data_IF_876927951484
#
_entry.id   IF_876927951484
#
_cell.length_a   1.000
_cell.length_b   1.000
_cell.length_c   1.000
_cell.angle_alpha   90.00
_cell.angle_beta   90.00
_cell.angle_gamma   90.00
#
_symmetry.space_group_name_H-M   'P 1'
#
loop_
_entity.id
_entity.type
_entity.pdbx_description
1 polymer ?
#
# COMPACT_ATOMS: atom_id res chain seq x y z
N UNK A 1 -8.11 -22.70 3.37
CA UNK A 1 -7.41 -21.59 3.23
C UNK A 1 -7.61 -20.88 4.07
N UNK A 2 -6.36 -20.00 4.86
CA UNK A 2 -6.44 -19.28 5.65
C UNK A 2 -5.96 -17.66 5.05
N UNK A 3 -6.70 -16.83 4.99
CA UNK A 3 -6.32 -15.24 4.97
C UNK A 3 -5.90 -14.56 5.89
N UNK A 4 -4.74 -13.91 6.65
CA UNK A 4 -4.60 -13.09 7.67
C UNK A 4 -4.69 -11.48 7.35
N UNK A 5 -5.56 -11.02 7.33
CA UNK A 5 -5.57 -9.12 7.13
C UNK A 5 -6.42 -8.83 5.79
N UNK A 6 -7.33 -7.82 6.36
CA UNK A 6 -9.18 -7.62 5.41
C UNK A 6 -8.71 -6.41 4.59
N UNK A 7 -7.22 -6.29 4.52
CA UNK A 7 -6.94 -5.06 3.51
C UNK A 7 -6.78 -5.65 2.37
N UNK A 8 -5.97 -4.69 1.12
CA UNK A 8 -5.95 -5.07 -0.11
C UNK A 8 -5.54 -6.10 -0.47
N UNK A 9 -4.24 -6.31 -0.13
CA UNK A 9 -3.33 -7.65 -0.18
C UNK A 9 -4.48 -8.95 -0.12
N UNK A 10 -5.29 -8.78 1.29
CA UNK A 10 -5.43 -10.03 1.27
C UNK A 10 -6.91 -10.37 1.51
N UNK A 11 -7.69 -9.53 0.87
CA UNK A 11 -9.38 -9.17 0.38
C UNK A 11 -9.06 -9.97 -1.08
N UNK A 12 -7.86 -9.46 -1.61
CA UNK A 12 -7.38 -9.76 -3.07
C UNK A 12 -7.19 -11.28 -2.96
N UNK A 13 -6.37 -11.42 -2.28
CA UNK A 13 -5.95 -13.23 -2.18
C UNK A 13 -7.16 -14.16 -2.27
N UNK A 14 -7.83 -13.53 -1.15
CA UNK A 14 -8.79 -14.59 -0.25
C UNK A 14 -10.09 -15.32 -1.68
N UNK A 15 -10.38 -13.25 -2.24
CA UNK A 15 -11.67 -13.74 -3.28
C UNK A 15 -10.83 -14.66 -4.39
N UNK A 16 -9.56 -14.33 -4.58
CA UNK A 16 -8.69 -14.99 -5.70
C UNK A 16 -8.77 -16.77 -5.66
N UNK A 17 -8.35 -17.12 -4.25
CA UNK A 17 -8.45 -18.28 -3.95
C UNK A 17 -9.92 -18.72 -4.11
N UNK A 18 -11.25 -18.42 -3.19
CA UNK A 18 -12.45 -19.10 -3.77
C UNK A 18 -13.08 -18.67 -5.37
N UNK A 19 -12.15 -18.03 -6.27
CA UNK A 19 -12.45 -18.42 -7.65
C UNK A 19 -11.59 -19.37 -8.11
N UNK A 20 -10.69 -19.59 -7.62
CA UNK A 20 -10.05 -20.80 -7.85
C UNK A 20 -10.62 -22.33 -7.29
N UNK A 21 -11.57 -22.22 -6.14
CA UNK A 21 -12.21 -23.15 -5.95
C UNK A 21 -11.78 -23.58 -4.42
N UNK A 22 -10.80 -22.95 -3.47
CA UNK A 22 -10.47 -23.23 -2.53
C UNK A 22 -11.10 -22.31 -1.50
N UNK A 23 -11.84 -23.77 -0.52
CA UNK A 23 -12.23 -23.26 0.48
C UNK A 23 -11.63 -22.44 1.41
N UNK A 24 -12.03 -20.68 1.35
CA UNK A 24 -11.43 -19.45 2.41
C UNK A 24 -11.83 -18.75 3.08
N UNK A 25 -11.16 -18.48 4.87
CA UNK A 25 -11.18 -18.11 5.72
C UNK A 25 -10.52 -16.90 5.32
N UNK A 26 -11.00 -15.61 5.34
CA UNK A 26 -10.67 -14.48 5.44
C UNK A 26 -10.84 -13.83 6.97
N UNK A 27 -9.71 -12.84 7.72
CA UNK A 27 -9.39 -12.99 9.17
C UNK A 27 -9.16 -11.38 9.08
N UNK A 28 -10.06 -9.92 9.66
CA UNK A 28 -9.96 -8.62 10.08
C UNK A 28 -9.43 -8.85 11.48
N UNK A 29 -8.78 -8.13 12.00
CA UNK A 29 -8.60 -8.03 13.60
C UNK A 29 -9.34 -7.09 14.10
N UNK A 30 -9.75 -5.87 13.28
CA UNK A 30 -10.83 -4.92 13.28
C UNK A 30 -11.94 -5.03 12.77
N UNK A 31 -12.81 -4.29 13.58
CA UNK A 31 -14.27 -4.08 13.36
C UNK A 31 -14.29 -3.51 11.90
N UNK A 32 -14.88 -3.63 10.82
CA UNK A 32 -15.06 -3.12 9.53
C UNK A 32 -16.88 -2.33 9.54
N UNK A 33 -16.55 -1.23 8.78
CA UNK A 33 -15.17 -0.22 8.25
C UNK A 33 -14.22 0.18 9.00
N UNK A 34 -12.87 0.07 8.74
CA UNK A 34 -11.85 0.49 9.75
C UNK A 34 -11.03 1.56 8.72
N UNK A 35 -10.67 2.18 9.44
CA UNK A 35 -9.23 3.47 8.91
C UNK A 35 -8.08 2.77 9.03
N UNK A 36 -7.37 2.96 7.78
CA UNK A 36 -5.99 2.44 7.59
C UNK A 36 -5.12 4.26 7.12
N UNK A 37 -4.14 4.42 7.98
CA UNK A 37 -3.26 5.72 7.06
C UNK A 37 -3.23 5.05 5.64
N UNK A 38 -3.38 5.50 4.87
CA UNK A 38 -3.13 5.75 3.56
C UNK A 38 -3.80 7.18 2.31
N UNK A 39 -3.00 7.17 1.35
CA UNK A 39 -3.24 8.09 0.45
C UNK A 39 -4.67 8.10 -0.25
N UNK A 40 -4.57 6.44 -0.38
CA UNK A 40 -5.75 6.01 -0.83
C UNK A 40 -5.69 6.64 -2.18
N UNK A 41 -4.45 6.87 -3.11
CA UNK A 41 -4.92 7.25 -4.38
C UNK A 41 -3.82 6.48 -5.47
N UNK A 42 -4.49 6.43 -6.85
CA UNK A 42 -4.07 4.96 -7.14
C UNK A 42 -4.27 5.35 -9.04
N UNK A 43 -3.71 5.09 -9.90
CA UNK A 43 -3.76 5.18 -10.98
C UNK A 43 -5.07 4.16 -11.64
N UNK A 44 -5.56 4.15 -12.92
CA UNK A 44 -6.73 3.92 -13.50
C UNK A 44 -6.48 2.06 -13.93
N UNK A 45 -5.24 1.53 -13.94
CA UNK A 45 -4.93 0.45 -14.23
C UNK A 45 -4.96 -0.57 -12.81
N UNK A 46 -5.31 0.05 -11.88
CA UNK A 46 -5.33 -0.58 -10.74
C UNK A 46 -6.71 -1.29 -10.58
N UNK A 47 -7.69 -0.70 -11.32
CA UNK A 47 -8.63 -1.79 -11.21
C UNK A 47 -8.56 -3.17 -11.75
N UNK A 48 -7.70 -3.19 -13.18
CA UNK A 48 -7.13 -4.58 -13.23
C UNK A 48 -6.29 -5.55 -12.25
N UNK A 49 -5.51 -4.43 -11.56
CA UNK A 49 -4.85 -5.75 -10.53
C UNK A 49 -6.23 -6.46 -9.32
N UNK A 50 -6.87 -5.20 -9.27
CA UNK A 50 -8.69 -5.82 -8.38
C UNK A 50 -9.59 -7.12 -9.28
N UNK A 51 -9.03 -6.83 -10.66
CA UNK A 51 -10.18 -7.36 -11.53
C UNK A 51 -11.49 -7.42 -11.15
N UNK A 52 -11.39 -5.83 -11.32
CA UNK A 52 -13.22 -5.14 -11.20
C UNK A 52 -12.79 -3.86 -11.53
N UNK A 53 -13.67 -3.09 -11.83
CA UNK A 53 -14.09 -1.70 -11.95
C UNK A 53 -14.67 -1.59 -10.75
N UNK A 54 -14.32 -0.41 -10.03
CA UNK A 54 -14.50 0.40 -8.91
C UNK A 54 -15.63 1.01 -8.92
N UNK A 55 -16.68 1.15 -8.40
CA UNK A 55 -17.92 1.66 -8.97
C UNK A 55 -18.01 2.97 -7.96
N UNK A 56 -18.39 4.27 -8.91
CA UNK A 56 -18.12 5.62 -8.43
C UNK A 56 -18.31 6.14 -6.79
N UNK A 57 -19.46 5.57 -6.60
CA UNK A 57 -19.42 5.59 -5.04
C UNK A 57 -18.93 5.49 -4.20
N UNK A 58 -17.61 4.47 -4.21
CA UNK A 58 -16.55 4.30 -3.68
C UNK A 58 -15.39 4.75 -3.46
N UNK A 59 -15.91 5.81 -4.85
CA UNK A 59 -14.15 7.47 -4.84
C UNK A 59 -14.98 8.21 -4.30
N UNK A 60 -14.28 8.90 -3.98
CA UNK A 60 -14.54 10.66 -3.23
C UNK A 60 -15.48 11.24 -4.23
N UNK A 61 -15.59 12.19 -3.80
CA UNK A 61 -16.62 13.41 -4.49
C UNK A 61 -15.69 13.74 -5.49
N UNK A 62 -14.84 14.52 -5.10
CA UNK A 62 -13.42 15.15 -5.51
C UNK A 62 -12.52 14.27 -6.58
N UNK A 63 -12.79 14.96 -7.95
CA UNK A 63 -11.40 14.34 -8.51
C UNK A 63 -10.27 15.05 -9.04
N UNK A 64 -8.88 13.98 -8.53
CA UNK A 64 -7.76 14.24 -8.32
C UNK A 64 -7.48 14.18 -10.10
N UNK A 65 -6.88 14.82 -10.98
CA UNK A 65 -6.25 14.82 -12.55
C UNK A 65 -5.04 15.79 -12.58
N UNK A 66 -4.59 16.40 -11.59
CA UNK A 66 -3.54 17.31 -11.64
C UNK A 66 -2.49 17.00 -10.56
N UNK A 67 -1.31 16.84 -10.78
CA UNK A 67 -0.04 16.88 -10.18
C UNK A 67 0.82 18.07 -10.30
N UNK A 68 1.09 18.24 -8.83
CA UNK A 68 1.68 19.74 -8.68
C UNK A 68 2.73 18.87 -8.02
N UNK A 69 4.60 19.06 -8.75
CA UNK A 69 5.81 18.96 -7.87
C UNK A 69 6.54 20.12 -7.40
N UNK A 70 6.59 20.24 -6.07
CA UNK A 70 7.51 21.29 -5.83
C UNK A 70 8.68 20.93 -5.45
N UNK A 71 9.75 21.46 -6.10
CA UNK A 71 11.49 21.28 -5.62
C UNK A 71 12.19 22.17 -5.01
N UNK A 72 13.34 21.36 -4.55
CA UNK A 72 14.07 22.47 -2.90
C UNK A 72 13.74 23.38 -3.84
N UNK A 73 14.38 24.15 -4.43
CA UNK A 73 14.71 25.38 -5.06
C UNK A 73 12.85 26.15 -5.62
N UNK A 74 11.64 25.70 -5.10
CA UNK A 74 10.78 26.24 -5.22
C UNK A 74 10.07 26.06 -6.67
N UNK A 75 11.02 25.33 -7.42
CA UNK A 75 10.58 25.05 -8.89
C UNK A 75 9.04 24.45 -9.35
N UNK A 76 8.27 24.73 -9.80
CA UNK A 76 6.45 24.03 -9.83
C UNK A 76 6.31 23.72 -11.08
N UNK A 77 6.31 21.51 -10.89
CA UNK A 77 6.39 21.09 -12.28
C UNK A 77 5.01 20.44 -12.28
N UNK A 78 4.08 20.85 -13.45
CA UNK A 78 2.34 20.34 -13.23
C UNK A 78 2.29 19.49 -14.58
N UNK A 79 1.69 18.22 -14.05
CA UNK A 79 0.99 17.06 -15.02
C UNK A 79 -0.09 16.95 -14.70
N UNK A 80 -1.22 16.29 -15.80
CA UNK A 80 -1.95 16.22 -15.74
C UNK A 80 -2.48 14.35 -15.94
N UNK A 81 -3.16 13.33 -15.39
CA UNK A 81 -3.38 12.46 -15.20
C UNK A 81 -4.67 12.04 -14.61
N UNK A 82 -5.38 11.74 -14.29
CA UNK A 82 -6.70 11.11 -14.08
C UNK A 82 -6.30 9.76 -12.85
N UNK A 83 -6.29 10.46 -11.77
CA UNK A 83 -6.36 8.85 -10.58
C UNK A 83 -7.23 8.82 -9.76
N UNK A 84 -7.76 7.46 -9.46
CA UNK A 84 -8.40 7.03 -8.56
C UNK A 84 -8.25 7.24 -7.23
N UNK A 85 -9.19 8.58 -6.23
CA UNK A 85 -9.39 8.48 -4.89
C UNK A 85 -10.19 8.16 -4.17
N UNK A 86 -9.96 7.12 -3.23
CA UNK A 86 -10.73 6.63 -2.19
C UNK A 86 -10.12 6.63 -1.05
N UNK A 87 -11.44 6.60 0.20
CA UNK A 87 -11.36 6.14 1.38
C UNK A 87 -11.13 4.85 1.81
N UNK A 88 -9.99 5.02 2.61
CA UNK A 88 -9.51 2.97 2.73
C UNK A 88 -10.47 2.29 3.42
N UNK A 89 -11.24 3.16 4.51
CA UNK A 89 -12.63 2.09 5.11
C UNK A 89 -13.60 2.10 3.84
N UNK A 90 -13.78 2.77 3.15
CA UNK A 90 -15.25 2.42 2.35
C UNK A 90 -14.46 1.31 1.34
N UNK A 91 -13.38 1.29 0.70
CA UNK A 91 -12.81 0.76 -0.48
C UNK A 91 -12.12 -0.41 0.24
N UNK A 92 -11.55 -1.00 1.28
CA UNK A 92 -11.24 -1.98 1.64
C UNK A 92 -12.31 -2.72 2.59
N UNK A 93 -13.19 -2.32 2.72
CA UNK A 93 -14.81 -3.05 2.96
C UNK A 93 -15.65 -3.25 2.23
N UNK A 94 -15.43 -2.51 0.49
CA UNK A 94 -16.45 -2.95 -0.68
C UNK A 94 -15.45 -4.02 -1.35
N UNK A 95 -13.86 -4.27 -0.86
CA UNK A 95 -12.75 -5.76 -1.32
C UNK A 95 -13.31 -7.00 -0.53
N UNK A 96 -13.95 -6.46 1.06
CA UNK A 96 -14.39 -7.83 1.72
C UNK A 96 -15.54 -8.20 1.18
N UNK A 97 -16.52 -7.17 0.65
CA UNK A 97 -17.73 -7.43 -0.09
C UNK A 97 -17.85 -8.49 -0.93
N UNK A 98 -16.63 -8.49 -1.71
CA UNK A 98 -16.37 -8.71 -3.06
C UNK A 98 -16.13 -9.86 -2.70
N UNK A 99 -14.57 -10.37 -2.05
CA UNK A 99 -14.27 -11.60 -1.55
C UNK A 99 -15.52 -12.54 -0.88
N UNK A 100 -16.32 -12.19 0.20
CA UNK A 100 -17.89 -12.69 -0.03
C UNK A 100 -18.69 -13.07 -0.55
N UNK A 101 -18.80 -12.24 -1.51
CA UNK A 101 -19.65 -12.48 -2.92
C UNK A 101 -18.87 -13.35 -4.13
N UNK A 102 -17.82 -13.86 -3.52
CA UNK A 102 -16.95 -15.00 -4.58
C UNK A 102 -17.32 -16.01 -3.93
N UNK A 103 -17.66 -16.02 -2.41
CA UNK A 103 -17.71 -17.19 -1.35
C UNK A 103 -16.98 -17.59 -0.34
N UNK A 104 -15.94 -16.44 0.19
CA UNK A 104 -14.91 -16.72 1.30
C UNK A 104 -15.80 -15.91 2.56
N UNK A 105 -15.63 -16.91 3.74
CA UNK A 105 -16.01 -16.75 4.83
C UNK A 105 -15.69 -15.75 5.61
N UNK A 106 -15.92 -14.38 6.23
CA UNK A 106 -15.26 -13.67 6.16
C UNK A 106 -15.74 -12.95 7.73
N UNK A 107 -14.53 -13.24 8.84
CA UNK A 107 -14.76 -12.78 10.45
C UNK A 107 -13.93 -11.34 10.12
N UNK A 108 -14.48 -10.24 10.77
CA UNK A 108 -13.82 -9.41 11.48
C UNK A 108 -13.47 -9.40 13.06
N UNK A 109 -13.32 -8.30 13.94
CA UNK A 109 -12.81 -8.78 15.16
C UNK A 109 -11.77 -9.64 15.59
N UNK A 110 -11.94 -10.85 14.65
CA UNK A 110 -10.76 -12.35 14.45
C UNK A 110 -9.47 -12.02 14.55
N UNK A 111 -8.46 -11.81 15.66
CA UNK A 111 -7.04 -11.74 15.22
C UNK A 111 -6.91 -13.55 15.23
N UNK A 112 -5.32 -13.47 14.34
CA UNK A 112 -4.40 -14.50 14.37
C UNK A 112 -3.69 -14.44 15.79
N UNK A 113 -3.23 -14.72 16.86
CA UNK A 113 -2.61 -15.07 18.22
C UNK A 113 -1.06 -16.14 17.27
N UNK A 114 -1.50 -17.32 17.09
CA UNK A 114 -0.03 -17.93 16.68
C UNK A 114 -0.56 -19.15 15.56
N UNK A 115 0.39 -19.00 14.71
CA UNK A 115 0.45 -20.45 13.86
C UNK A 115 1.55 -21.33 13.72
N UNK A 116 1.35 -23.27 13.95
CA UNK A 116 2.12 -24.33 13.30
C UNK A 116 2.13 -24.77 11.79
N UNK A 117 2.94 -24.86 11.55
CA UNK A 117 3.35 -25.22 10.33
C UNK A 117 3.88 -26.81 10.47
N UNK A 118 2.99 -27.65 9.66
CA UNK A 118 3.51 -29.48 10.08
C UNK A 118 3.33 -29.55 8.09
N UNK A 119 4.05 -30.79 8.11
CA UNK A 119 3.86 -31.36 6.84
C UNK A 119 2.52 -31.50 5.74
N UNK A 120 1.21 -31.96 6.73
CA UNK A 120 -0.26 -31.56 6.10
C UNK A 120 -0.34 -30.21 6.12
N UNK A 121 0.02 -29.32 6.48
CA UNK A 121 -0.82 -28.36 6.65
C UNK A 121 -0.61 -27.04 7.74
N UNK A 122 -1.32 -26.20 8.07
CA UNK A 122 -0.84 -24.96 8.78
C UNK A 122 -2.74 -25.05 9.95
N UNK A 123 -1.69 -25.29 11.36
CA UNK A 123 -2.81 -25.11 12.51
C UNK A 123 -2.79 -23.54 12.96
N UNK A 124 -3.80 -22.75 12.62
CA UNK A 124 -3.78 -20.77 12.65
C UNK A 124 -4.48 -20.96 13.59
N UNK A 125 -4.18 -20.37 15.02
CA UNK A 125 -4.53 -19.95 16.26
C UNK A 125 -5.58 -18.55 16.59
N UNK A 126 -6.86 -18.50 16.50
CA UNK A 126 -7.08 -17.12 16.22
C UNK A 126 -7.98 -16.83 17.51
N UNK A 127 -8.57 -15.65 17.85
CA UNK A 127 -9.10 -15.14 18.92
C UNK A 127 -10.26 -14.16 18.60
N UNK A 128 -11.29 -13.86 18.98
CA UNK A 128 -12.32 -13.44 18.43
C UNK A 128 -12.64 -12.91 19.94
N UNK A 129 -13.05 -11.87 20.29
CA UNK A 129 -13.30 -11.65 21.67
C UNK A 129 -11.92 -12.15 22.85
N UNK A 130 -12.90 -13.04 23.53
CA UNK A 130 -12.60 -13.58 24.72
C UNK A 130 -12.42 -15.27 24.07
N UNK A 131 -12.69 -15.77 22.97
CA UNK A 131 -12.94 -17.07 22.02
C UNK A 131 -11.55 -17.52 21.48
N UNK A 132 -10.80 -18.59 21.93
CA UNK A 132 -9.63 -19.11 21.31
C UNK A 132 -10.29 -20.05 20.40
N UNK A 133 -9.95 -20.51 19.62
CA UNK A 133 -10.24 -21.26 18.23
C UNK A 133 -9.04 -21.58 17.36
N UNK A 134 -8.70 -23.47 17.49
CA UNK A 134 -7.58 -23.82 16.14
C UNK A 134 -8.55 -23.80 14.68
N UNK A 135 -7.80 -23.48 13.70
CA UNK A 135 -8.07 -23.72 12.68
C UNK A 135 -7.50 -23.79 11.98
N UNK A 136 -7.53 -25.79 11.15
CA UNK A 136 -6.73 -26.50 10.37
C UNK A 136 -6.82 -25.85 8.59
N UNK A 137 -5.82 -25.52 8.09
CA UNK A 137 -5.68 -24.89 6.99
C UNK A 137 -4.61 -25.90 6.37
N UNK A 138 -4.46 -25.91 4.82
CA UNK A 138 -3.43 -26.30 3.93
C UNK A 138 -2.49 -25.39 3.78
N UNK A 139 -2.89 -23.92 3.58
CA UNK A 139 -2.45 -22.80 3.87
C UNK A 139 -2.57 -21.29 4.12
N UNK A 140 -1.68 -20.97 4.68
CA UNK A 140 -1.69 -19.74 5.73
C UNK A 140 -1.33 -18.35 4.44
N UNK A 141 -1.73 -17.51 4.38
CA UNK A 141 -1.24 -16.12 3.89
C UNK A 141 -1.15 -14.89 4.68
N UNK A 142 -0.11 -14.58 5.26
CA UNK A 142 -0.03 -13.57 6.21
C UNK A 142 0.11 -12.26 5.53
N UNK A 143 -1.18 -11.07 5.29
CA UNK A 143 -1.66 -10.25 4.42
C UNK A 143 -1.68 -9.26 5.44
N UNK A 144 -1.16 -8.89 6.66
CA UNK A 144 -1.21 -8.49 8.10
C UNK A 144 -0.91 -6.92 8.29
N UNK A 145 -0.03 -6.55 7.30
CA UNK A 145 0.49 -5.54 6.53
C UNK A 145 1.81 -5.18 7.43
N UNK A 146 2.26 -4.14 8.00
CA UNK A 146 3.77 -3.93 8.31
C UNK A 146 4.16 -3.99 9.83
N UNK A 147 2.97 -4.03 10.49
CA UNK A 147 2.93 -5.14 11.67
C UNK A 147 2.90 -6.39 11.84
N UNK A 148 2.99 -6.95 10.84
CA UNK A 148 2.78 -8.38 10.68
C UNK A 148 2.69 -9.20 11.91
N UNK A 149 2.80 -9.68 12.74
CA UNK A 149 2.30 -11.08 13.52
C UNK A 149 2.89 -12.37 12.84
N UNK A 150 1.91 -12.24 11.65
CA UNK A 150 2.91 -13.90 10.60
C UNK A 150 4.38 -14.40 10.37
N UNK A 151 4.46 -12.68 10.28
CA UNK A 151 6.33 -12.31 9.87
C UNK A 151 6.94 -12.43 11.17
N UNK A 152 6.32 -11.60 12.06
CA UNK A 152 7.31 -12.36 13.11
C UNK A 152 7.46 -12.73 13.98
N UNK A 153 6.43 -14.16 13.79
CA UNK A 153 6.41 -15.62 14.40
C UNK A 153 8.04 -16.11 13.75
N UNK A 154 8.13 -15.99 12.66
CA UNK A 154 9.55 -16.89 11.54
C UNK A 154 10.40 -16.03 11.79
N UNK A 155 10.39 -14.19 11.64
CA UNK A 155 11.38 -13.38 11.24
C UNK A 155 10.90 -12.56 12.35
N UNK A 156 11.36 -12.80 13.43
CA UNK A 156 11.04 -11.25 14.73
C UNK A 156 12.15 -10.78 14.72
N UNK A 157 13.04 -10.84 14.07
CA UNK A 157 14.99 -9.73 13.76
C UNK A 157 14.50 -9.28 12.89
N UNK A 158 13.32 -9.27 11.80
CA UNK A 158 13.00 -8.70 10.91
C UNK A 158 12.20 -7.03 11.56
N UNK A 159 12.04 -6.96 12.37
CA UNK A 159 11.54 -5.87 13.46
C UNK A 159 12.44 -5.25 14.58
N UNK A 160 12.12 -3.26 13.85
CA UNK A 160 13.31 -3.06 14.93
C UNK A 160 12.64 -1.79 15.51
N UNK A 161 12.44 -1.10 16.65
CA UNK A 161 11.63 -0.15 17.20
C UNK A 161 12.57 1.48 16.75
N UNK A 162 13.78 1.24 16.22
CA UNK A 162 15.12 2.24 16.03
C UNK A 162 15.27 2.40 14.87
N UNK A 163 14.93 1.60 13.88
CA UNK A 163 15.23 1.59 12.66
C UNK A 163 13.44 2.14 12.27
N UNK A 164 12.34 2.41 12.77
CA UNK A 164 10.83 3.04 12.67
C UNK A 164 10.77 4.32 12.49
N UNK A 165 10.44 4.53 10.65
CA UNK A 165 9.92 5.81 10.39
C UNK A 165 8.30 5.79 10.30
N UNK A 166 7.77 7.25 10.65
CA UNK A 166 6.55 7.24 10.57
C UNK A 166 5.95 8.37 9.96
N UNK A 167 4.60 8.10 9.20
CA UNK A 167 3.98 8.99 8.59
C UNK A 167 2.87 9.56 9.13
N UNK A 168 2.69 11.33 9.08
CA UNK A 168 1.85 11.87 9.72
C UNK A 168 0.94 12.50 8.44
N UNK A 169 -0.90 12.33 8.85
CA UNK A 169 -1.55 12.93 8.46
C UNK A 169 -2.37 13.83 9.33
N UNK A 170 -2.29 15.27 8.88
CA UNK A 170 -3.62 15.97 9.22
C UNK A 170 -4.59 16.22 8.45
N UNK A 171 -5.43 16.12 8.96
CA UNK A 171 -7.12 15.81 8.46
C UNK A 171 -7.68 17.34 8.61
N UNK A 172 -8.04 18.33 7.57
CA UNK A 172 -8.09 20.20 7.71
C UNK A 172 -9.51 19.94 6.96
N UNK A 173 -10.58 20.70 7.41
CA UNK A 173 -11.66 21.04 6.95
C UNK A 173 -11.81 22.74 7.13
N UNK A 174 -11.87 23.39 5.84
CA UNK A 174 -11.84 24.60 5.78
C UNK A 174 -11.48 25.05 4.61
N UNK A 175 -11.48 26.49 4.15
CA UNK A 175 -11.05 27.34 3.26
C UNK A 175 -9.74 27.50 3.07
N UNK A 176 -9.24 27.49 1.71
CA UNK A 176 -8.02 27.21 1.00
C UNK A 176 -7.88 28.06 -0.57
N UNK A 177 -6.78 28.47 -0.91
CA UNK A 177 -6.33 28.58 -2.35
C UNK A 177 -6.30 27.91 -2.49
N UNK A 178 -6.54 26.63 -2.48
CA UNK A 178 -5.40 24.87 -3.24
C UNK A 178 -6.57 24.70 -4.09
N UNK A 179 -6.01 23.96 -5.04
CA UNK A 179 -6.97 23.58 -5.92
C UNK A 179 -7.31 22.20 -5.49
N UNK A 180 -8.74 21.63 -5.78
CA UNK A 180 -9.39 20.68 -5.28
C UNK A 180 -9.02 19.45 -5.80
N UNK A 181 -8.70 19.55 -7.43
CA UNK A 181 -8.13 18.65 -8.69
C UNK A 181 -6.54 18.13 -8.21
N UNK A 182 -6.19 18.65 -7.11
CA UNK A 182 -4.34 18.44 -7.50
C UNK A 182 -3.85 17.78 -6.19
N UNK A 183 -3.29 16.80 -6.79
CA UNK A 183 -2.08 16.60 -5.87
C UNK A 183 -0.92 17.11 -5.77
N UNK A 184 -0.47 17.66 -4.77
CA UNK A 184 0.72 18.62 -4.33
C UNK A 184 1.55 17.56 -3.61
N UNK A 185 3.00 17.46 -4.55
CA UNK A 185 3.95 16.68 -3.85
C UNK A 185 5.42 17.80 -3.57
N UNK A 186 5.68 18.03 -2.28
CA UNK A 186 6.76 18.54 -1.80
C UNK A 186 8.13 18.08 -2.13
N UNK A 187 8.93 17.96 -2.47
CA UNK A 187 10.21 17.17 -2.56
C UNK A 187 11.48 18.04 -1.72
N UNK A 188 10.65 18.61 -0.60
CA UNK A 188 11.77 19.27 0.58
C UNK A 188 12.33 18.48 1.58
N UNK A 189 13.40 18.25 1.98
CA UNK A 189 13.89 17.69 3.07
C UNK A 189 13.57 18.12 4.35
N UNK A 190 13.54 19.64 4.12
CA UNK A 190 12.86 20.01 5.39
C UNK A 190 11.22 19.97 6.01
N UNK A 191 10.90 19.17 4.80
CA UNK A 191 9.55 19.04 5.47
C UNK A 191 9.22 17.71 5.16
N UNK A 192 9.83 16.51 4.37
CA UNK A 192 10.13 15.05 4.15
C UNK A 192 11.36 14.99 3.90
N UNK A 193 11.82 14.13 4.90
CA UNK A 193 13.63 13.98 4.66
C UNK A 193 13.94 12.11 4.13
N UNK A 194 12.83 11.81 3.57
CA UNK A 194 12.45 10.32 3.64
C UNK A 194 12.14 9.86 2.48
N UNK A 195 11.27 10.88 1.80
CA UNK A 195 10.27 11.30 0.49
C UNK A 195 9.76 12.26 -0.24
N UNK A 196 8.07 12.54 -0.30
CA UNK A 196 7.70 14.04 -0.33
C UNK A 196 6.99 14.46 0.68
N UNK A 197 6.35 15.52 0.97
CA UNK A 197 5.40 15.69 1.27
C UNK A 197 4.27 15.92 0.87
N UNK A 198 3.11 15.83 0.89
CA UNK A 198 2.05 15.60 0.54
C UNK A 198 0.54 16.63 0.72
N UNK A 199 -0.48 17.04 0.30
CA UNK A 199 -1.22 18.00 0.26
C UNK A 199 -2.65 17.37 -0.81
N UNK A 200 -3.55 16.66 -0.38
CA UNK A 200 -5.14 16.58 -1.71
C UNK A 200 -5.73 16.58 -0.97
N UNK A 201 -7.12 16.59 -1.60
CA UNK A 201 -8.43 16.76 -1.09
C UNK A 201 -9.35 15.15 -0.87
N UNK A 202 -10.04 15.07 -0.15
CA UNK A 202 -10.65 13.59 -0.28
C UNK A 202 -12.27 14.26 0.25
N UNK A 203 -13.10 14.23 -0.58
CA UNK A 203 -14.65 14.81 -0.61
C UNK A 203 -14.28 16.24 -0.24
N UNK A 204 -14.55 16.65 1.19
CA UNK A 204 -14.18 17.97 1.93
C UNK A 204 -13.24 18.23 3.13
N UNK A 205 -11.92 17.21 2.59
CA UNK A 205 -11.05 17.05 3.82
C UNK A 205 -10.17 17.04 3.07
N UNK A 206 -9.42 18.23 3.36
CA UNK A 206 -8.05 18.35 2.90
C UNK A 206 -6.76 17.17 3.68
N UNK A 207 -5.94 16.57 2.80
CA UNK A 207 -4.96 15.89 4.08
C UNK A 207 -3.84 16.30 3.53
N UNK A 208 -3.22 16.74 4.54
CA UNK A 208 -1.60 17.68 4.75
C UNK A 208 -1.15 16.20 5.27
N UNK A 209 0.25 16.00 4.76
CA UNK A 209 1.29 15.17 5.60
C UNK A 209 2.53 15.11 5.20
N UNK A 210 3.35 14.28 5.73
CA UNK A 210 4.62 14.05 5.61
C UNK A 210 5.48 12.37 6.41
N UNK A 211 6.43 12.19 6.15
CA UNK A 211 7.19 11.39 6.81
C UNK A 211 8.67 11.37 7.34
N UNK A 212 9.04 11.21 8.41
CA UNK A 212 10.44 11.43 8.92
C UNK A 212 10.81 9.76 9.63
N UNK A 213 11.89 9.69 9.82
CA UNK A 213 12.66 8.29 10.33
C UNK A 213 12.66 8.98 12.05
N UNK A 214 13.01 10.20 12.34
CA UNK A 214 13.03 11.09 13.78
C UNK A 214 12.26 11.71 13.88
N UNK A 215 11.73 12.24 14.68
CA UNK A 215 10.91 13.68 15.22
C UNK A 215 10.02 13.39 13.92
N UNK A 216 8.81 12.65 13.61
CA UNK A 216 7.72 12.72 12.52
C UNK A 216 7.00 14.08 12.58
N UNK A 217 6.46 14.26 14.11
CA UNK A 217 5.72 14.69 14.70
C UNK A 217 6.18 16.26 13.94
N UNK A 218 7.14 16.75 14.77
CA UNK A 218 8.24 18.26 14.10
C UNK A 218 7.93 18.60 12.94
N UNK A 219 8.29 17.41 11.70
CA UNK A 219 8.23 17.67 10.46
C UNK A 219 6.80 17.79 9.86
N UNK A 220 5.81 17.16 10.60
CA UNK A 220 4.51 17.61 10.03
C UNK A 220 4.13 18.89 10.82
N UNK A 221 3.86 18.96 12.00
CA UNK A 221 3.64 20.89 12.33
C UNK A 221 4.34 21.64 11.39
N UNK A 222 5.47 21.76 11.50
CA UNK A 222 6.78 22.41 10.35
C UNK A 222 5.60 22.55 8.87
N UNK A 223 5.63 21.43 8.06
CA UNK A 223 4.85 20.98 6.73
C UNK A 223 3.42 21.92 6.98
N UNK A 224 2.67 21.66 8.27
CA UNK A 224 0.84 21.99 7.98
C UNK A 224 1.35 23.41 8.19
N UNK A 225 2.28 24.42 8.78
CA UNK A 225 2.10 25.70 9.18
C UNK A 225 2.70 26.75 7.63
N UNK A 226 3.75 25.84 7.27
CA UNK A 226 4.00 26.26 5.97
C UNK A 226 2.57 26.18 4.80
N UNK A 227 2.02 24.96 4.62
CA UNK A 227 0.86 24.87 3.76
C UNK A 227 0.03 26.20 4.29
N UNK A 228 -0.23 25.94 5.80
CA UNK A 228 -1.28 27.19 6.35
C UNK A 228 -0.89 28.87 5.76
N UNK A 229 0.15 28.91 5.92
CA UNK A 229 0.77 30.43 4.97
C UNK A 229 0.56 30.58 3.51
N UNK A 230 1.58 29.65 2.91
CA UNK A 230 1.14 29.76 1.88
C UNK A 230 -0.18 29.64 1.13
N UNK A 231 -1.27 28.78 1.18
CA UNK A 231 -1.81 28.54 0.81
C UNK A 231 -3.82 29.54 1.83
N UNK A 232 -3.12 30.06 2.47
CA UNK A 232 -3.91 31.17 3.39
C UNK A 232 -5.30 29.62 3.93
N UNK A 233 -5.09 28.73 4.79
CA UNK A 233 -5.84 27.79 5.55
C UNK A 233 -6.53 28.50 6.65
N UNK A 234 -7.59 28.74 6.04
CA UNK A 234 -9.11 29.11 7.10
C UNK A 234 -9.57 28.02 7.54
N UNK A 235 -9.28 27.46 8.34
CA UNK A 235 -10.45 26.44 8.95
C UNK A 235 -10.13 25.48 10.57
N UNK A 236 -9.97 24.24 10.73
CA UNK A 236 -9.62 23.21 11.48
C UNK A 236 -8.71 22.05 11.21
N UNK A 237 -8.35 21.60 11.63
CA UNK A 237 -7.62 20.46 12.12
C UNK A 237 -8.99 19.50 13.18
N UNK A 238 -9.41 18.16 12.00
CA UNK A 238 -10.57 17.41 12.59
C UNK A 238 -9.85 16.09 12.78
N UNK A 239 -8.48 15.68 12.48
CA UNK A 239 -8.24 14.55 12.90
C UNK A 239 -7.07 14.59 12.77
N UNK A 240 -5.61 14.26 13.40
CA UNK A 240 -4.36 13.45 13.08
C UNK A 240 -4.45 12.66 13.18
N UNK A 241 -3.49 11.58 12.34
CA UNK A 241 -2.89 9.51 12.05
C UNK A 241 -1.74 9.90 11.99
N UNK A 242 -0.95 9.01 12.35
CA UNK A 242 0.25 8.68 12.47
C UNK A 242 0.15 7.02 12.25
N UNK A 243 0.84 6.54 11.23
CA UNK A 243 1.31 5.19 10.91
C UNK A 243 2.97 5.35 11.33
N UNK A 244 3.51 3.81 12.10
CA UNK A 244 4.98 3.73 12.19
C UNK A 244 5.07 2.50 12.32
N UNK A 245 5.90 1.95 11.00
CA UNK A 245 6.92 0.95 11.14
C UNK A 245 7.97 0.10 11.95
N UNK A 246 7.99 -0.37 12.28
CA UNK A 246 9.26 -1.03 12.79
C UNK A 246 9.90 -2.54 11.95
N UNK A 247 9.18 -2.58 10.60
CA UNK A 247 9.73 -3.40 9.81
C UNK A 247 10.77 -3.04 8.90
N UNK A 248 12.46 -3.66 9.00
CA UNK A 248 12.82 -3.37 8.23
C UNK A 248 12.94 -3.47 6.43
N UNK A 249 13.38 -2.97 5.79
CA UNK A 249 13.39 -2.91 4.69
C UNK A 249 13.96 -4.23 4.17
N UNK A 250 13.18 -5.17 4.43
CA UNK A 250 13.54 -6.68 3.77
C UNK A 250 11.95 -7.47 2.98
N UNK A 251 12.61 -8.26 2.73
CA UNK A 251 11.45 -8.71 1.97
C UNK A 251 11.50 -10.56 2.11
N UNK A 252 10.06 -10.89 2.59
CA UNK A 252 10.05 -12.04 2.86
C UNK A 252 8.73 -12.57 2.74
N UNK A 253 8.82 -13.91 1.93
CA UNK A 253 7.96 -14.16 0.73
C UNK A 253 7.11 -15.48 1.65
N UNK A 254 7.50 -15.70 2.66
CA UNK A 254 6.67 -16.86 3.68
C UNK A 254 8.40 -18.02 2.79
N UNK A 255 7.58 -19.70 4.18
CA UNK A 255 8.15 -20.54 4.13
C UNK A 255 7.09 -21.76 3.82
N UNK A 256 7.52 -22.53 2.88
CA UNK A 256 6.70 -24.20 3.52
C UNK A 256 5.48 -23.81 2.60
N UNK A 257 4.69 -23.95 3.41
CA UNK A 257 3.12 -23.16 3.23
C UNK A 257 2.17 -22.57 3.60
N UNK A 258 3.00 -21.59 3.93
CA UNK A 258 2.96 -20.01 4.62
C UNK A 258 3.26 -19.17 3.92
N UNK A 259 2.67 -18.16 2.65
CA UNK A 259 3.50 -17.17 2.14
C UNK A 259 2.37 -15.79 2.72
N UNK A 260 3.68 -15.14 2.63
CA UNK A 260 3.42 -13.15 2.70
C UNK A 260 3.36 -12.97 2.05
N UNK A 261 2.54 -11.57 1.87
CA UNK A 261 1.73 -10.54 0.59
C UNK A 261 1.57 -9.66 1.36
N UNK A 262 1.92 -8.60 0.40
CA UNK A 262 2.16 -6.82 0.68
C UNK A 262 2.58 -6.67 1.62
N UNK A 263 2.46 -5.21 2.25
CA UNK A 263 3.04 -4.97 2.78
C UNK A 263 4.17 -5.88 3.96
N UNK A 264 2.94 -6.96 4.32
CA UNK A 264 3.55 -7.90 5.36
C UNK A 264 4.82 -8.82 4.56
N UNK A 265 4.62 -9.15 3.61
CA UNK A 265 6.04 -9.37 3.06
C UNK A 265 6.76 -8.28 2.87
N UNK A 266 7.16 -7.14 2.68
CA UNK A 266 8.01 -6.07 2.88
C UNK A 266 7.86 -5.32 1.31
N UNK A 267 6.91 -5.64 0.49
CA UNK A 267 6.48 -5.83 -1.05
C UNK A 267 5.95 -4.14 -1.12
N UNK A 268 6.74 -3.05 -0.19
CA UNK A 268 7.12 -1.57 -0.35
C UNK A 268 7.84 -1.15 -1.29
N UNK A 269 7.21 -0.07 -1.91
CA UNK A 269 8.12 0.83 -2.98
C UNK A 269 7.92 2.54 -2.51
N UNK A 270 9.07 2.10 -2.00
CA UNK A 270 9.33 3.57 -0.59
C UNK A 270 9.42 4.62 -2.05
N UNK A 271 10.23 4.20 -2.99
CA UNK A 271 10.57 5.72 -4.10
C UNK A 271 9.24 6.08 -5.02
N UNK A 272 8.31 4.95 -5.10
CA UNK A 272 7.08 5.41 -5.95
C UNK A 272 6.29 6.59 -4.60
N UNK A 273 6.11 5.55 -3.82
CA UNK A 273 5.36 6.15 -2.91
C UNK A 273 4.13 5.40 -2.93
N UNK A 274 4.39 3.93 -3.58
CA UNK A 274 3.19 3.03 -3.75
C UNK A 274 3.30 1.78 -2.81
N UNK A 275 2.07 1.40 -2.51
CA UNK A 275 1.70 0.02 -1.66
C UNK A 275 1.37 -1.02 -2.14
N UNK A 276 -0.07 -0.49 -2.68
CA UNK A 276 -1.19 -0.69 -3.05
C UNK A 276 -1.63 -1.21 -3.95
N UNK A 277 -0.47 -1.44 -5.12
CA UNK A 277 -0.78 -2.10 -6.71
C UNK A 277 0.45 -3.49 -6.12
N UNK A 278 1.50 -3.40 -5.66
CA UNK A 278 2.25 -4.45 -5.01
C UNK A 278 1.38 -5.57 -4.21
N UNK A 279 0.92 -4.80 -3.50
CA UNK A 279 -0.35 -5.38 -2.62
C UNK A 279 -1.74 -6.57 -3.33
N UNK A 280 -2.29 -5.61 -4.27
CA UNK A 280 -3.06 -6.65 -5.15
C UNK A 280 -2.26 -7.16 -6.04
N UNK A 281 -1.12 -7.21 -6.42
CA UNK A 281 -0.45 -8.08 -7.38
C UNK A 281 -0.13 -9.75 -6.68
N UNK A 282 0.85 -9.14 -5.47
CA UNK A 282 1.44 -10.10 -4.97
C UNK A 282 0.05 -10.95 -4.30
N UNK A 283 -0.95 -10.59 -4.06
CA UNK A 283 -2.20 -11.40 -3.39
C UNK A 283 -2.48 -12.48 -4.73
N UNK A 284 -2.47 -11.92 -5.64
CA UNK A 284 -2.72 -13.01 -6.86
C UNK A 284 -1.86 -13.90 -7.53
N UNK A 285 -0.62 -13.05 -6.90
CA UNK A 285 0.30 -14.11 -7.61
C UNK A 285 0.84 -15.29 -6.56
N UNK A 286 0.22 -14.95 -5.32
CA UNK A 286 0.61 -15.97 -3.81
C UNK A 286 -1.12 -17.35 -4.71
N UNK A 287 -1.88 -16.91 -4.89
CA UNK A 287 -2.60 -17.97 -5.04
C UNK A 287 -2.85 -18.69 -6.35
N UNK A 288 -1.89 -17.77 -7.86
CA UNK A 288 -1.26 -18.30 -8.86
C UNK A 288 -0.18 -19.45 -8.46
N UNK A 289 0.43 -19.16 -7.37
CA UNK A 289 1.59 -19.96 -7.21
C UNK A 289 1.31 -21.12 -6.44
N UNK A 290 0.02 -21.04 -5.15
CA UNK A 290 -0.52 -21.86 -4.98
C UNK A 290 -1.30 -23.10 -5.85
N UNK A 291 -1.88 -22.58 -7.22
CA UNK A 291 -2.86 -22.90 -7.71
C UNK A 291 -1.65 -24.20 -8.44
N UNK A 292 -0.64 -23.50 -9.15
CA UNK A 292 0.33 -24.08 -10.00
C UNK A 292 0.90 -24.95 -8.66
N UNK A 293 1.36 -24.90 -7.79
CA UNK A 293 1.88 -26.29 -6.93
C UNK A 293 1.02 -27.49 -6.55
N UNK A 294 -0.14 -27.31 -6.36
CA UNK A 294 -1.01 -28.58 -6.29
C UNK A 294 -1.13 -28.99 -7.60
N UNK A 295 -0.94 -28.38 -9.00
CA UNK A 295 -1.01 -29.24 -10.05
C UNK A 295 0.32 -29.55 -10.50
N UNK A 296 1.84 -29.54 -9.94
CA UNK A 296 2.92 -29.91 -9.94
C UNK A 296 3.21 -30.59 -8.95
N UNK A 297 3.03 -30.71 -8.27
CA UNK A 297 3.32 -31.42 -6.52
C UNK A 297 4.75 -30.62 -6.62
N UNK A 298 4.87 -29.39 -6.60
CA UNK A 298 6.06 -28.34 -6.36
C UNK A 298 5.94 -27.70 -4.92
N UNK A 299 7.04 -27.25 -5.11
CA UNK A 299 7.13 -26.29 -4.41
C UNK A 299 7.02 -24.69 -4.22
N UNK A 300 5.70 -24.40 -3.41
CA UNK A 300 4.79 -23.37 -3.33
C UNK A 300 5.80 -22.14 -3.51
N UNK A 301 6.77 -21.84 -2.47
CA UNK A 301 7.46 -20.55 -1.69
C UNK A 301 8.29 -20.37 -3.11
N UNK A 302 8.94 -21.09 -3.81
CA UNK A 302 9.81 -21.34 -5.07
C UNK A 302 9.12 -20.77 -5.96
N UNK A 303 7.76 -20.97 -6.70
CA UNK A 303 6.83 -20.71 -7.75
C UNK A 303 6.79 -19.45 -6.95
N UNK A 304 6.33 -19.01 -6.47
CA UNK A 304 6.01 -17.70 -5.84
C UNK A 304 6.85 -16.87 -5.72
N UNK A 305 8.41 -16.98 -5.31
CA UNK A 305 9.37 -16.74 -5.27
C UNK A 305 10.02 -16.11 -6.85
N UNK A 306 9.82 -17.21 -8.09
CA UNK A 306 9.55 -17.10 -9.21
C UNK A 306 8.57 -15.88 -9.99
N UNK A 307 7.52 -15.96 -9.67
CA UNK A 307 6.30 -15.28 -10.04
C UNK A 307 6.59 -13.83 -9.31
N UNK A 308 7.34 -13.35 -8.10
CA UNK A 308 7.43 -11.93 -7.50
C UNK A 308 8.51 -11.46 -8.17
N UNK A 309 9.40 -12.15 -8.41
CA UNK A 309 10.96 -11.54 -9.08
C UNK A 309 11.28 -10.70 -9.52
N UNK A 310 10.10 -9.99 -10.55
CA UNK A 310 10.07 -9.05 -10.91
C UNK A 310 9.76 -7.41 -10.28
N UNK A 311 8.67 -7.53 -8.77
CA UNK A 311 8.63 -7.01 -8.05
C UNK A 311 9.75 -6.63 -6.98
N UNK A 312 10.37 -7.53 -6.77
CA UNK A 312 11.59 -7.37 -5.65
C UNK A 312 12.60 -6.85 -6.24
N UNK A 313 12.71 -6.78 -7.54
CA UNK A 313 14.08 -6.57 -8.13
C UNK A 313 13.30 -4.64 -8.64
N UNK A 314 12.54 -4.77 -8.54
CA UNK A 314 12.14 -3.25 -8.80
C UNK A 314 11.95 -2.46 -7.66
N UNK A 315 12.05 -2.50 -6.44
CA UNK A 315 11.66 -2.63 -5.16
C UNK A 315 13.19 -1.88 -4.71
N UNK A 316 14.33 -2.93 -4.95
CA UNK A 316 15.11 -3.07 -4.37
C UNK A 316 16.22 -1.93 -5.21
N UNK A 317 15.71 -1.49 -6.67
CA UNK A 317 16.73 -1.11 -7.80
C UNK A 317 15.97 0.81 -7.10
N UNK A 318 14.54 0.78 -6.66
CA UNK A 318 14.35 1.75 -6.29
C UNK A 318 14.38 2.07 -5.17
N UNK A 319 14.68 1.11 -4.06
CA UNK A 319 15.30 1.70 -3.15
C UNK A 319 16.39 2.26 -3.18
N UNK A 320 17.47 1.85 -3.37
CA UNK A 320 19.26 2.11 -4.04
C UNK A 320 18.49 3.92 -4.57
N UNK A 321 17.67 3.80 -5.57
CA UNK A 321 17.87 5.37 -6.12
C UNK A 321 16.87 6.21 -5.05
N UNK A 322 16.18 6.01 -4.10
CA UNK A 322 15.49 6.80 -3.46
C UNK A 322 16.73 7.30 -2.27
N UNK A 323 17.64 6.37 -1.57
CA UNK A 323 18.56 6.70 -0.97
C UNK A 323 19.69 7.55 -1.42
N UNK A 324 20.17 7.63 -2.98
CA UNK A 324 21.42 8.40 -3.57
C UNK A 324 20.39 9.78 -4.31
N UNK A 325 18.79 10.01 -3.89
CA UNK A 325 18.19 10.73 -4.48
C UNK A 325 18.43 11.81 -3.33
N UNK A 326 17.96 10.94 -2.04
CA UNK A 326 18.17 12.40 -0.63
C UNK A 326 18.83 12.19 -0.23
N UNK A 327 20.21 11.91 -0.47
CA UNK A 327 21.56 12.54 -0.20
C UNK A 327 21.73 14.11 0.10
N UNK A 328 21.03 14.95 -1.00
CA UNK A 328 21.34 16.35 -0.64
C UNK A 328 20.32 16.82 -1.39
N UNK A 329 19.46 18.27 -1.31
CA UNK A 329 19.09 19.10 -1.62
C UNK A 329 19.87 18.92 -3.47
N UNK A 330 20.81 18.77 -4.08
CA UNK A 330 21.04 19.30 -4.96
C UNK A 330 21.42 18.23 -5.62
N UNK A 331 21.21 17.07 -5.40
CA UNK A 331 20.93 15.29 -6.00
C UNK A 331 19.55 15.48 -5.73
N UNK A 332 18.72 15.78 -5.02
CA UNK A 332 17.24 15.67 -5.26
C UNK A 332 16.86 16.78 -6.68
N UNK A 333 17.24 18.06 -6.76
CA UNK A 333 16.68 19.11 -7.40
C UNK A 333 17.60 18.45 -9.08
N UNK A 334 18.67 18.16 -8.54
CA UNK A 334 19.10 17.42 -10.43
C UNK A 334 18.04 16.12 -10.51
N UNK A 335 17.32 15.35 -9.70
CA UNK A 335 16.62 13.88 -9.75
C UNK A 335 15.18 14.60 -10.80
N UNK A 336 14.80 16.12 -10.22
CA UNK A 336 13.87 16.46 -10.15
C UNK A 336 13.94 17.36 -11.68
N UNK A 337 15.11 17.21 -12.26
CA UNK A 337 15.62 18.50 -13.29
C UNK A 337 14.40 18.05 -14.58
N UNK A 338 13.92 19.60 -15.75
CA UNK A 338 12.59 19.68 -16.44
C UNK A 338 13.27 17.96 -17.56
N UNK A 339 14.19 17.49 -17.76
CA UNK A 339 14.89 16.72 -18.53
C UNK A 339 14.29 15.55 -18.37
N UNK A 340 14.59 14.98 -16.84
CA UNK A 340 14.54 13.77 -16.00
C UNK A 340 12.54 13.61 -16.05
N UNK A 341 11.98 14.87 -15.32
CA UNK A 341 10.54 15.00 -15.46
C UNK A 341 9.62 14.67 -16.69
N UNK A 342 10.13 15.88 -18.04
CA UNK A 342 9.88 15.03 -18.87
C UNK A 342 9.95 13.35 -19.56
N UNK A 343 11.14 12.99 -19.13
CA UNK A 343 11.46 11.20 -19.64
C UNK A 343 10.05 11.28 -18.44
N UNK A 344 10.02 10.79 -17.05
CA UNK A 344 9.58 10.20 -16.57
C UNK A 344 7.69 10.42 -16.71
N UNK A 345 7.26 11.44 -17.11
CA UNK A 345 6.42 12.04 -17.95
C UNK A 345 5.91 11.01 -18.87
N UNK A 346 6.70 11.02 -19.95
CA UNK A 346 6.49 9.79 -20.99
C UNK A 346 6.43 8.87 -21.11
N UNK A 347 6.79 7.94 -19.60
CA UNK A 347 7.08 6.94 -19.45
C UNK A 347 5.86 6.57 -18.81
N UNK A 348 5.55 7.23 -17.78
CA UNK A 348 3.88 7.23 -17.31
C UNK A 348 2.49 7.51 -18.41
N UNK A 349 3.41 8.19 -19.22
CA UNK A 349 1.70 8.33 -20.63
C UNK A 349 1.77 6.61 -21.21
N UNK A 350 3.05 6.54 -21.42
CA UNK A 350 3.05 5.62 -22.46
C UNK A 350 2.99 3.85 -21.89
N UNK A 351 3.63 3.96 -20.43
CA UNK A 351 3.09 2.61 -19.47
C UNK A 351 1.25 2.60 -19.48
N UNK A 352 0.82 3.86 -19.11
CA UNK A 352 -0.71 4.01 -19.26
C UNK A 352 -1.17 3.16 -20.58
N UNK A 353 -0.75 3.59 -21.34
CA UNK A 353 -1.68 3.21 -22.68
C UNK A 353 -1.49 1.65 -22.83
N UNK A 354 0.14 1.69 -22.89
CA UNK A 354 0.41 -0.32 -22.33
C UNK A 354 -0.43 -1.06 -21.89
N UNK A 355 -0.48 -0.50 -20.49
CA UNK A 355 -1.28 -0.84 -19.21
C UNK A 355 -2.97 -1.33 -20.23
N UNK A 356 -3.71 -0.71 -20.77
CA UNK A 356 -4.66 -1.28 -21.25
C UNK A 356 -4.93 -2.20 -21.91
N UNK A 357 -3.45 -2.84 -22.30
CA UNK A 357 -3.52 -4.15 -23.80
C UNK A 357 -3.10 -5.20 -22.62
N UNK A 358 -2.42 -4.65 -21.23
CA UNK A 358 -1.74 -5.68 -21.27
C UNK A 358 -2.22 -6.77 -20.30
N UNK A 359 -2.04 -7.72 -19.61
CA UNK A 359 -2.43 -8.60 -18.94
C UNK A 359 -2.14 -8.37 -17.34
N UNK A 360 -2.74 -8.73 -16.40
CA UNK A 360 -2.54 -7.58 -14.92
C UNK A 360 -1.16 -8.34 -14.34
N UNK A 361 -0.59 -9.63 -15.00
CA UNK A 361 0.68 -10.54 -13.84
C UNK A 361 1.50 -9.38 -15.00
N UNK A 362 1.67 -8.28 -16.22
CA UNK A 362 2.80 -7.81 -16.50
C UNK A 362 2.54 -6.51 -17.02
N UNK A 363 1.09 -5.99 -15.91
CA UNK A 363 1.43 -4.34 -16.23
C UNK A 363 2.66 -3.76 -15.34
N UNK A 364 2.77 -2.31 -16.09
CA UNK A 364 4.19 -1.39 -15.70
C UNK A 364 3.29 -0.48 -14.63
N UNK A 365 4.08 -0.74 -13.12
CA UNK A 365 3.72 -0.05 -12.11
C UNK A 365 4.02 0.88 -12.19
N UNK A 366 3.42 2.00 -12.36
CA UNK A 366 3.63 3.39 -12.73
C UNK A 366 4.28 4.38 -11.67
N UNK A 367 5.31 5.04 -11.25
CA UNK A 367 5.50 5.97 -9.78
C UNK A 367 3.92 6.94 -9.89
N UNK A 368 3.60 7.54 -8.88
CA UNK A 368 3.30 9.11 -8.23
C UNK A 368 4.04 9.85 -8.11
#
# INVERSE_FOLDING_TARGET
MVVVGGGIAGSIAARYAAKNGFKTLLLEKYKTPRNKPCSGIQFQYFEKLIGKKIPREKLCKNELYKIEMITPKDKVMKGKMGMLNFWRSTFDSWLNSLAVEAGVEFNDETSLTDCIQSEDGVIVKISTGNTHKDVKSHYLIGADGMLSTVRRKFRPLDFDRKASGATINYYFVGETNLDPNTLYMFYKKEFCPIMFAWVYLKDDTWVIGTGANQNPLEYADKFFNFVKGKYALRGNIIRREGFSSTLKNTVYLGEGRILMIGDAAGLVDIYRGLGMDNAALSGRLAIKAIAQAEETHSEVTEIYKHLTNNIIMKIEKNAKKQIERYTSDNTLEKSLSPFNMLKGGLLMLLGNQLNRILPSEKLILLPL
#
